data_IF_905361337913
#
_entry.id   IF_905361337913
#
_cell.length_a   1.000
_cell.length_b   1.000
_cell.length_c   1.000
_cell.angle_alpha   90.00
_cell.angle_beta   90.00
_cell.angle_gamma   90.00
#
_symmetry.space_group_name_H-M   'P 1'
#
loop_
_entity.id
_entity.type
_entity.pdbx_description
1 polymer ?
#
# COMPACT_ATOMS: atom_id res chain seq x y z
N UNK A 1 44.58 10.49 -11.36
CA UNK A 1 43.55 9.63 -9.66
C UNK A 1 42.92 8.62 -10.28
N UNK A 2 44.00 7.26 -9.87
CA UNK A 2 43.65 6.43 -10.19
C UNK A 2 42.20 6.19 -9.50
N UNK A 3 41.36 5.21 -10.51
CA UNK A 3 40.17 4.88 -9.97
C UNK A 3 40.61 3.60 -9.02
N UNK A 4 40.51 3.31 -7.66
CA UNK A 4 40.04 2.33 -6.95
C UNK A 4 39.48 1.68 -7.61
N UNK A 5 40.03 0.77 -8.11
CA UNK A 5 38.95 -0.59 -8.20
C UNK A 5 38.42 -1.26 -7.07
N UNK A 6 37.75 -1.22 -7.01
CA UNK A 6 36.74 -1.41 -5.34
C UNK A 6 36.50 -2.51 -5.50
N UNK A 7 36.47 -3.54 -5.18
CA UNK A 7 35.94 -4.90 -5.01
C UNK A 7 34.10 -4.56 -5.15
N UNK A 8 33.51 -5.35 -5.84
CA UNK A 8 31.84 -5.28 -5.48
C UNK A 8 32.02 -5.98 -5.05
N UNK A 9 30.51 -5.41 -3.61
CA UNK A 9 29.82 -6.36 -2.67
C UNK A 9 29.03 -7.13 -3.27
N UNK A 10 29.44 -8.57 -2.94
CA UNK A 10 28.15 -9.97 -3.65
C UNK A 10 26.85 -9.68 -3.12
N UNK A 11 26.12 -9.58 -3.47
CA UNK A 11 24.71 -9.49 -3.30
C UNK A 11 24.35 -11.35 -3.86
N UNK A 12 23.48 -12.24 -2.68
CA UNK A 12 23.02 -13.04 -2.46
C UNK A 12 22.18 -13.52 -3.30
N UNK A 13 20.89 -12.98 -2.69
CA UNK A 13 19.53 -13.01 -3.49
C UNK A 13 19.58 -11.93 -4.91
N UNK A 14 19.04 -12.77 -5.75
CA UNK A 14 18.43 -11.75 -6.92
C UNK A 14 17.73 -10.13 -6.86
N UNK A 15 17.75 -9.73 -7.17
CA UNK A 15 16.36 -8.33 -7.14
C UNK A 15 15.75 -8.44 -8.58
N UNK A 16 14.27 -8.36 -8.25
CA UNK A 16 13.45 -8.19 -9.18
C UNK A 16 13.39 -6.78 -9.56
N UNK A 17 13.41 -6.76 -10.74
CA UNK A 17 13.43 -4.81 -11.27
C UNK A 17 12.29 -4.96 -11.88
N UNK A 18 11.60 -4.09 -11.94
CA UNK A 18 10.08 -3.42 -12.66
C UNK A 18 10.27 -2.42 -13.34
N UNK A 19 10.98 -2.29 -14.31
CA UNK A 19 10.64 -0.93 -14.55
C UNK A 19 9.62 0.03 -15.77
N UNK A 20 9.58 1.11 -15.16
CA UNK A 20 8.43 1.90 -15.78
C UNK A 20 8.40 2.49 -17.01
N UNK A 21 7.58 3.85 -16.63
CA UNK A 21 7.36 4.41 -18.27
C UNK A 21 8.08 6.19 -17.74
N UNK A 22 8.30 6.71 -18.68
CA UNK A 22 8.66 8.27 -18.14
C UNK A 22 9.77 8.40 -17.55
N UNK A 23 9.70 9.43 -17.29
CA UNK A 23 11.17 9.84 -16.33
C UNK A 23 11.94 9.06 -15.45
N UNK A 24 10.61 8.10 -15.08
CA UNK A 24 11.21 7.13 -13.79
C UNK A 24 12.08 6.25 -14.31
N UNK A 25 11.93 5.54 -15.61
CA UNK A 25 13.28 5.09 -16.41
C UNK A 25 14.15 4.98 -16.90
N UNK A 26 14.07 6.69 -16.69
CA UNK A 26 15.64 7.62 -17.23
C UNK A 26 16.33 7.46 -16.05
N UNK A 27 15.46 8.03 -14.48
CA UNK A 27 16.06 8.20 -13.18
C UNK A 27 16.79 6.66 -13.23
N UNK A 28 15.86 5.88 -12.76
CA UNK A 28 16.31 4.49 -12.28
C UNK A 28 17.40 4.30 -13.17
N UNK A 29 17.48 4.30 -14.87
CA UNK A 29 18.81 4.07 -15.62
C UNK A 29 20.06 4.63 -14.89
N UNK A 30 20.03 5.87 -14.08
CA UNK A 30 21.26 6.65 -13.76
C UNK A 30 21.50 5.80 -12.46
N UNK A 31 20.46 5.55 -11.80
CA UNK A 31 20.56 5.08 -10.25
C UNK A 31 21.41 3.87 -10.27
N UNK A 32 21.22 2.63 -11.14
CA UNK A 32 21.45 1.36 -11.85
C UNK A 32 22.94 2.02 -11.86
N UNK A 33 23.23 2.93 -12.35
CA UNK A 33 24.51 3.01 -13.53
C UNK A 33 25.50 3.54 -12.34
N UNK A 34 24.81 4.75 -11.89
CA UNK A 34 26.07 5.37 -10.99
C UNK A 34 26.18 5.08 -9.76
N UNK A 35 25.59 4.49 -8.98
CA UNK A 35 24.90 4.22 -7.45
C UNK A 35 24.90 2.76 -7.14
N UNK A 36 24.57 1.52 -8.22
CA UNK A 36 24.59 0.43 -7.84
C UNK A 36 25.52 -0.73 -8.19
N UNK A 37 25.19 -0.52 -9.77
CA UNK A 37 26.41 -1.21 -10.37
C UNK A 37 27.95 -1.83 -10.30
N UNK A 38 28.09 -0.18 -10.23
CA UNK A 38 29.99 0.27 -9.45
C UNK A 38 29.90 -0.27 -7.87
N UNK A 39 29.21 -0.67 -7.30
CA UNK A 39 29.35 -1.02 -5.78
C UNK A 39 28.94 -2.36 -5.85
N UNK A 40 28.21 -3.08 -6.46
CA UNK A 40 27.41 -4.29 -6.50
C UNK A 40 27.67 -5.27 -7.57
N UNK A 41 27.74 -6.34 -6.80
CA UNK A 41 27.86 -7.66 -8.01
C UNK A 41 26.19 -8.64 -7.59
N UNK A 42 25.06 -7.91 -8.03
CA UNK A 42 24.09 -7.84 -8.04
C UNK A 42 23.05 -8.94 -9.28
N UNK A 43 22.32 -9.62 -9.35
CA UNK A 43 21.76 -10.23 -10.06
C UNK A 43 20.80 -9.50 -10.64
N UNK A 44 19.80 -8.52 -11.26
CA UNK A 44 18.87 -8.24 -11.68
C UNK A 44 17.83 -9.19 -12.55
N UNK A 45 16.76 -9.35 -11.85
CA UNK A 45 15.30 -10.15 -12.80
C UNK A 45 14.71 -9.04 -13.45
N UNK A 46 15.06 -8.79 -14.48
CA UNK A 46 14.58 -7.60 -15.39
C UNK A 46 13.11 -7.90 -15.57
N UNK A 47 12.07 -6.79 -15.57
CA UNK A 47 11.00 -6.90 -16.43
C UNK A 47 10.44 -5.31 -16.81
N UNK A 48 10.00 -5.39 -17.73
CA UNK A 48 9.71 -3.90 -18.62
C UNK A 48 7.73 -3.88 -17.89
N UNK A 49 7.74 -2.93 -17.47
CA UNK A 49 6.60 -2.79 -16.92
C UNK A 49 6.08 -1.76 -18.23
N UNK A 50 6.69 -1.15 -18.44
CA UNK A 50 6.04 0.16 -19.35
C UNK A 50 4.92 0.00 -20.18
N UNK A 51 4.21 0.90 -20.32
CA UNK A 51 2.87 0.88 -20.69
C UNK A 51 2.92 0.07 -22.01
N UNK A 52 3.29 0.18 -23.04
CA UNK A 52 3.35 -0.72 -24.34
C UNK A 52 3.82 -1.44 -24.29
N UNK A 53 4.67 -2.09 -23.48
CA UNK A 53 4.84 -3.32 -22.83
C UNK A 53 4.23 -4.65 -22.26
N UNK A 54 3.35 -3.95 -21.47
CA UNK A 54 2.26 -4.08 -20.79
C UNK A 54 0.93 -4.62 -21.73
N UNK A 55 0.64 -3.10 -22.76
CA UNK A 55 0.14 -3.68 -23.65
C UNK A 55 0.24 -4.77 -25.00
N UNK A 56 1.48 -4.99 -24.89
CA UNK A 56 1.40 -6.16 -26.03
C UNK A 56 1.51 -7.57 -25.28
N UNK A 57 1.53 -7.38 -24.11
CA UNK A 57 1.30 -8.29 -23.66
C UNK A 57 -0.01 -9.33 -22.53
N UNK A 58 -0.84 -8.14 -22.84
CA UNK A 58 -2.30 -8.28 -22.29
C UNK A 58 -2.22 -7.92 -20.79
N UNK A 59 -1.00 -7.67 -20.52
CA UNK A 59 -0.71 -6.65 -18.99
C UNK A 59 -0.33 -8.59 -17.88
N UNK A 60 -0.21 -9.54 -18.64
CA UNK A 60 1.03 -10.80 -18.17
C UNK A 60 2.05 -10.65 -17.21
N UNK A 61 3.00 -9.37 -18.26
CA UNK A 61 4.69 -9.23 -17.70
C UNK A 61 4.14 -8.52 -16.10
N UNK A 62 2.92 -7.90 -15.62
CA UNK A 62 2.81 -7.17 -14.46
C UNK A 62 2.48 -8.58 -13.65
N UNK A 63 2.04 -9.66 -13.91
CA UNK A 63 1.80 -11.40 -13.20
C UNK A 63 2.99 -11.38 -13.07
N UNK A 64 3.39 -11.53 -14.07
CA UNK A 64 4.83 -12.64 -13.75
C UNK A 64 5.74 -11.53 -12.72
N UNK A 65 5.68 -11.01 -13.18
CA UNK A 65 6.55 -9.60 -12.68
C UNK A 65 6.13 -9.93 -10.79
N UNK A 66 4.81 -9.71 -10.05
CA UNK A 66 4.60 -9.69 -8.99
C UNK A 66 4.77 -11.09 -8.70
N UNK A 67 4.62 -12.43 -9.30
CA UNK A 67 5.34 -13.54 -9.14
C UNK A 67 6.10 -13.83 -8.66
N UNK A 68 7.55 -12.95 -9.09
CA UNK A 68 8.79 -13.20 -9.66
C UNK A 68 9.40 -12.73 -8.07
N UNK A 69 8.65 -11.38 -7.66
CA UNK A 69 8.91 -11.09 -6.22
C UNK A 69 8.33 -11.75 -5.69
N UNK A 70 7.36 -12.33 -5.72
CA UNK A 70 7.01 -13.89 -4.57
C UNK A 70 8.15 -14.71 -4.46
N UNK A 71 8.66 -14.75 -5.42
CA UNK A 71 9.56 -16.09 -5.22
C UNK A 71 10.99 -15.72 -4.98
N UNK A 72 11.88 -14.16 -5.32
CA UNK A 72 12.85 -13.81 -5.25
C UNK A 72 12.91 -13.22 -4.01
N UNK A 73 12.05 -12.89 -3.19
CA UNK A 73 11.77 -12.27 -1.81
C UNK A 73 11.86 -10.42 -2.16
N UNK A 74 12.41 -9.95 -2.81
CA UNK A 74 12.59 -8.52 -3.13
C UNK A 74 12.75 -7.91 -4.49
N UNK A 75 11.46 -7.03 -4.64
CA UNK A 75 11.68 -6.09 -5.79
C UNK A 75 11.48 -4.81 -5.67
N UNK A 76 12.18 -3.98 -6.65
CA UNK A 76 12.14 -2.61 -6.71
C UNK A 76 11.10 -2.21 -8.03
N UNK A 77 10.46 -1.19 -7.81
CA UNK A 77 8.98 -0.85 -8.79
C UNK A 77 9.52 0.63 -9.06
N UNK A 78 9.36 1.12 -10.26
CA UNK A 78 9.35 2.35 -11.06
C UNK A 78 8.10 2.33 -11.13
N UNK A 79 7.42 3.98 -11.17
CA UNK A 79 6.21 4.68 -11.23
C UNK A 79 5.84 4.15 -12.62
N UNK A 80 4.92 4.06 -13.00
CA UNK A 80 3.83 3.35 -14.67
C UNK A 80 2.88 3.62 -14.43
N UNK A 81 2.05 4.28 -15.81
CA UNK A 81 1.19 5.26 -16.63
C UNK A 81 0.09 3.71 -15.73
N UNK A 82 -0.78 4.17 -15.64
CA UNK A 82 -2.15 4.18 -15.18
C UNK A 82 -2.77 4.62 -16.44
N UNK A 83 -3.17 3.62 -17.28
CA UNK A 83 -4.18 4.48 -18.58
C UNK A 83 -5.43 5.28 -18.40
N UNK A 84 -5.84 6.33 -18.43
CA UNK A 84 -6.89 7.31 -18.66
C UNK A 84 -7.54 7.46 -20.54
N UNK A 85 -8.67 7.78 -20.75
CA UNK A 85 -9.06 7.72 -22.11
C UNK A 85 -8.04 7.91 -23.13
N UNK A 86 -7.74 9.23 -22.10
CA UNK A 86 -6.97 10.06 -23.63
C UNK A 86 -5.19 9.24 -23.59
N UNK A 87 -4.75 8.65 -23.07
CA UNK A 87 -3.70 7.76 -22.67
C UNK A 87 -3.87 6.33 -23.81
N UNK A 88 -4.83 6.32 -23.38
CA UNK A 88 -5.29 5.23 -24.40
C UNK A 88 -5.62 5.59 -26.05
N UNK A 89 -5.72 6.68 -25.85
CA UNK A 89 -5.96 7.33 -27.82
C UNK A 89 -4.12 7.69 -28.11
N UNK A 90 -3.74 7.90 -26.94
CA UNK A 90 -1.88 8.55 -27.23
C UNK A 90 -1.22 7.14 -27.84
N UNK A 91 -1.89 6.38 -26.93
CA UNK A 91 -0.57 5.34 -27.22
C UNK A 91 -1.08 3.96 -28.03
N UNK A 92 -2.04 4.11 -28.80
CA UNK A 92 -3.07 3.07 -29.31
C UNK A 92 -3.34 1.98 -28.48
N UNK A 93 -3.59 2.10 -27.53
CA UNK A 93 -3.92 1.17 -26.59
C UNK A 93 -4.82 0.26 -26.82
N UNK A 94 -4.81 -1.13 -26.45
CA UNK A 94 -5.86 -1.90 -26.72
C UNK A 94 -6.73 -1.85 -25.82
N UNK A 95 -6.95 -1.40 -24.89
CA UNK A 95 -7.90 -1.13 -23.45
C UNK A 95 -7.20 -0.44 -22.45
N UNK A 96 -8.24 0.36 -21.47
CA UNK A 96 -7.49 1.03 -20.44
C UNK A 96 -7.17 -0.15 -19.62
N UNK A 97 -5.79 0.12 -19.50
CA UNK A 97 -5.42 -1.31 -18.86
C UNK A 97 -5.49 -0.85 -17.11
N UNK A 98 -5.92 -1.88 -16.02
CA UNK A 98 -5.65 -1.73 -14.61
C UNK A 98 -4.13 -0.85 -14.38
N UNK A 99 -4.40 -0.29 -12.86
CA UNK A 99 -3.00 -0.14 -12.45
C UNK A 99 -2.16 -1.33 -11.77
N UNK A 100 -0.68 -1.60 -12.29
CA UNK A 100 0.16 -2.30 -12.16
C UNK A 100 0.61 -2.68 -10.27
N UNK A 101 0.57 -1.51 -9.83
CA UNK A 101 0.13 -1.39 -8.08
C UNK A 101 -0.82 -2.37 -7.54
N UNK A 102 -2.06 -2.18 -8.32
CA UNK A 102 -3.37 -2.45 -7.94
C UNK A 102 -3.16 -4.43 -8.35
N UNK A 103 -2.44 -4.69 -8.95
CA UNK A 103 -1.99 -6.06 -9.43
C UNK A 103 -1.24 -6.55 -8.21
N UNK A 104 0.02 -5.93 -8.23
CA UNK A 104 1.26 -6.56 -7.52
C UNK A 104 0.79 -6.65 -6.13
N UNK A 105 -0.09 -5.81 -5.69
CA UNK A 105 -0.15 -5.85 -3.86
C UNK A 105 -1.34 -7.03 -3.80
N UNK A 106 -2.11 -7.04 -4.87
CA UNK A 106 -3.15 -8.25 -4.64
C UNK A 106 -2.49 -9.89 -4.70
N UNK A 107 -1.39 -9.74 -5.38
CA UNK A 107 -0.13 -10.98 -5.44
C UNK A 107 0.14 -11.15 -4.36
N UNK A 108 1.32 -10.49 -3.86
CA UNK A 108 2.02 -9.85 -2.78
C UNK A 108 0.89 -10.14 -1.42
N UNK A 109 -0.41 -9.21 -1.67
CA UNK A 109 -0.88 -8.75 -0.22
C UNK A 109 0.17 -8.16 0.69
N UNK A 110 -0.91 -7.79 1.71
CA UNK A 110 0.63 -6.91 2.77
C UNK A 110 0.10 -5.45 3.22
N UNK A 111 1.39 -5.05 3.31
CA UNK A 111 0.76 -3.41 4.13
C UNK A 111 2.12 -2.54 3.09
N UNK A 112 1.49 -1.28 2.84
CA UNK A 112 2.61 -0.56 2.28
C UNK A 112 2.94 0.12 3.50
N UNK A 113 4.34 0.59 3.61
CA UNK A 113 5.12 1.35 4.76
C UNK A 113 5.38 2.66 4.00
N UNK A 114 5.09 4.02 4.25
CA UNK A 114 5.24 4.93 3.80
C UNK A 114 6.08 6.01 4.73
N UNK A 115 7.12 6.03 4.69
CA UNK A 115 8.01 7.05 5.58
C UNK A 115 8.53 8.41 5.01
N UNK A 116 8.16 9.38 5.12
CA UNK A 116 8.98 10.60 5.00
C UNK A 116 10.53 10.59 5.46
N UNK A 117 10.88 10.93 4.54
CA UNK A 117 12.59 11.34 4.85
C UNK A 117 12.46 12.74 4.80
N UNK A 118 13.50 13.69 6.06
CA UNK A 118 13.00 14.77 6.78
C UNK A 118 15.06 15.18 6.36
N UNK A 119 14.58 16.12 5.26
CA UNK A 119 15.80 16.85 4.61
C UNK A 119 15.72 18.75 6.13
N UNK A 120 16.90 18.64 6.30
CA UNK A 120 17.29 20.25 7.20
C UNK A 120 16.74 21.25 6.73
N UNK A 121 17.23 21.21 4.95
CA UNK A 121 16.98 22.47 4.54
C UNK A 121 15.92 22.46 3.35
N UNK A 122 15.27 21.64 4.02
CA UNK A 122 13.50 21.89 3.26
C UNK A 122 12.62 22.07 4.41
N UNK A 123 11.64 23.27 3.98
CA UNK A 123 11.10 23.84 5.24
C UNK A 123 9.97 22.55 5.37
N UNK A 124 9.39 21.88 6.25
CA UNK A 124 8.04 21.55 6.17
C UNK A 124 6.84 22.55 6.79
N UNK A 125 5.93 21.63 5.93
CA UNK A 125 4.98 22.77 6.04
C UNK A 125 4.27 22.54 7.49
N UNK A 126 4.20 21.93 8.42
CA UNK A 126 4.07 21.51 9.59
C UNK A 126 4.81 21.36 10.20
N UNK A 127 5.60 22.44 10.83
CA UNK A 127 6.71 22.87 11.78
C UNK A 127 7.20 21.82 13.06
N UNK A 128 5.98 21.31 13.63
CA UNK A 128 6.42 20.54 14.50
C UNK A 128 6.25 18.98 14.47
N UNK A 129 6.61 18.77 13.03
CA UNK A 129 7.12 17.55 12.72
C UNK A 129 8.20 17.20 12.93
N UNK A 130 8.68 16.48 13.94
CA UNK A 130 10.48 16.86 14.01
C UNK A 130 10.62 15.14 13.87
N UNK A 131 10.08 14.60 13.98
CA UNK A 131 9.98 13.12 13.36
C UNK A 131 9.55 12.41 12.51
N UNK A 132 9.37 11.45 12.07
CA UNK A 132 8.42 10.58 10.62
C UNK A 132 7.47 10.29 11.39
N UNK A 133 6.09 10.63 10.63
CA UNK A 133 5.04 9.95 10.60
C UNK A 133 5.11 8.73 9.60
N UNK A 134 5.09 7.35 9.99
CA UNK A 134 4.70 6.49 8.93
C UNK A 134 3.15 6.18 9.03
N UNK A 135 2.86 5.70 7.81
CA UNK A 135 1.75 5.87 6.99
C UNK A 135 2.03 3.81 7.04
N UNK A 136 0.96 3.18 7.82
CA UNK A 136 0.88 1.86 7.21
C UNK A 136 -0.53 1.84 6.69
N UNK A 137 -0.23 1.54 5.06
CA UNK A 137 -1.37 1.30 4.39
C UNK A 137 -1.64 -0.25 4.25
N UNK A 138 -3.32 -0.33 4.59
CA UNK A 138 -3.79 -1.85 4.30
C UNK A 138 -3.90 -1.98 2.75
N UNK A 139 -2.72 -2.63 1.82
CA UNK A 139 -2.88 -3.30 0.18
C UNK A 139 -4.09 -3.98 -0.38
N UNK A 140 -4.88 -4.31 0.84
CA UNK A 140 -6.17 -4.90 0.18
C UNK A 140 -7.19 -4.46 0.52
N UNK A 141 -8.23 -4.91 -0.47
CA UNK A 141 -9.83 -5.04 -0.23
C UNK A 141 -10.57 -3.18 -0.63
N UNK A 142 -10.85 -3.03 0.17
CA UNK A 142 -11.86 -1.69 0.48
C UNK A 142 -12.53 -1.44 -0.84
N UNK A 143 -12.21 -0.03 -1.30
CA UNK A 143 -12.65 0.90 -2.91
C UNK A 143 -12.11 -0.03 -3.93
N UNK A 144 -10.64 0.03 -3.45
CA UNK A 144 -9.43 -1.00 -4.44
C UNK A 144 -10.35 -1.90 -4.94
N UNK A 145 -11.30 -3.04 -4.50
CA UNK A 145 -11.99 -4.01 -5.11
C UNK A 145 -13.49 -4.22 -4.92
N UNK A 146 -14.08 -2.62 -5.24
CA UNK A 146 -15.45 -2.76 -4.99
C UNK A 146 -15.91 -3.22 -6.27
N UNK A 147 -17.06 -3.81 -6.39
CA UNK A 147 -17.98 -3.80 -7.96
C UNK A 147 -18.75 -2.40 -7.38
N UNK A 148 -18.89 -1.79 -8.44
CA UNK A 148 -19.81 -0.38 -8.34
C UNK A 148 -20.47 -0.27 -10.03
N UNK A 149 -21.57 0.13 -9.99
CA UNK A 149 -22.20 0.28 -11.30
C UNK A 149 -23.26 1.33 -11.05
N UNK A 150 -23.60 2.37 -12.57
CA UNK A 150 -24.67 3.13 -12.80
C UNK A 150 -25.92 2.26 -12.37
N UNK A 151 -26.91 2.71 -11.39
CA UNK A 151 -28.54 2.47 -11.26
C UNK A 151 -28.75 3.19 -12.21
N UNK A 152 -29.74 3.06 -12.93
CA UNK A 152 -30.54 3.02 -14.53
C UNK A 152 -31.70 3.46 -14.34
N UNK A 153 -32.61 3.29 -12.82
CA UNK A 153 -34.01 3.40 -12.74
C UNK A 153 -34.36 3.46 -11.73
N UNK A 154 -35.74 3.77 -11.67
CA UNK A 154 -36.66 2.94 -9.81
C UNK A 154 -36.34 2.06 -10.08
N UNK A 155 -35.83 0.89 -8.68
CA UNK A 155 -35.96 -0.13 -8.50
C UNK A 155 -35.59 -0.12 -7.38
N UNK A 156 -35.31 -2.17 -6.51
CA UNK A 156 -34.71 -2.00 -5.38
C UNK A 156 -33.17 -2.94 -5.61
N UNK A 157 -32.18 -2.41 -4.59
CA UNK A 157 -31.11 -2.80 -4.64
C UNK A 157 -31.24 -3.45 -3.22
N UNK A 158 -30.31 -4.73 -3.34
CA UNK A 158 -30.26 -6.08 -2.63
C UNK A 158 -28.51 -6.93 -2.56
N UNK A 159 -28.24 -6.90 -1.15
CA UNK A 159 -26.85 -7.89 -1.33
C UNK A 159 -27.31 -8.94 -0.32
N UNK A 160 -26.72 -9.96 -1.32
CA UNK A 160 -27.22 -11.33 -0.84
C UNK A 160 -25.53 -12.17 -0.59
N UNK A 161 -25.64 -12.92 0.35
CA UNK A 161 -24.41 -13.74 0.61
C UNK A 161 -25.17 -14.97 0.88
N UNK A 162 -24.29 -16.34 0.24
CA UNK A 162 -24.95 -17.45 0.43
C UNK A 162 -23.45 -18.15 0.68
N UNK A 163 -24.13 -19.23 1.78
CA UNK A 163 -23.11 -19.69 2.56
C UNK A 163 -22.54 -21.06 1.75
N UNK A 164 -21.15 -21.15 1.17
CA UNK A 164 -21.01 -22.77 0.63
C UNK A 164 -21.69 -23.86 1.28
N UNK A 165 -21.46 -23.76 2.79
CA UNK A 165 -22.14 -24.85 3.70
C UNK A 165 -23.60 -25.32 3.25
N UNK A 166 -24.19 -24.90 3.12
CA UNK A 166 -25.62 -24.65 2.86
C UNK A 166 -26.52 -23.73 4.07
N UNK A 167 -25.79 -23.28 4.56
CA UNK A 167 -26.33 -22.37 5.66
C UNK A 167 -27.14 -21.45 4.76
N UNK A 168 -28.17 -20.73 5.82
CA UNK A 168 -29.34 -19.69 5.28
C UNK A 168 -28.70 -18.75 4.59
N UNK A 169 -29.17 -18.42 3.30
CA UNK A 169 -28.78 -17.00 2.78
C UNK A 169 -28.87 -15.80 3.72
N UNK A 170 -27.82 -15.17 3.71
CA UNK A 170 -28.37 -13.40 4.18
C UNK A 170 -27.99 -12.40 2.95
N UNK A 171 -29.84 -12.01 3.24
CA UNK A 171 -29.98 -10.95 2.28
C UNK A 171 -30.41 -9.80 2.71
N UNK A 172 -29.95 -9.32 2.39
CA UNK A 172 -30.66 -7.31 2.88
C UNK A 172 -30.62 -6.04 2.23
N UNK A 173 -31.68 -5.74 2.10
CA UNK A 173 -32.14 -4.40 1.09
C UNK A 173 -31.21 -3.26 1.49
N UNK A 174 -30.80 -2.87 0.57
CA UNK A 174 -29.53 -1.93 1.02
C UNK A 174 -30.45 -0.39 0.98
N UNK A 175 -31.06 -0.50 -0.19
CA UNK A 175 -32.34 1.18 -0.42
C UNK A 175 -33.21 0.86 -1.80
N UNK A 176 -34.28 1.01 -2.11
CA UNK A 176 -34.85 1.76 -3.06
C UNK A 176 -35.00 3.19 -3.57
N UNK A 177 -34.54 2.73 -4.60
CA UNK A 177 -34.47 4.12 -5.61
C UNK A 177 -35.52 4.33 -6.54
N UNK A 178 -36.06 5.47 -6.42
CA UNK A 178 -37.06 6.47 -6.40
C UNK A 178 -36.55 6.80 -7.88
N UNK A 179 -35.43 6.73 -8.36
CA UNK A 179 -34.88 6.72 -9.96
C UNK A 179 -33.36 6.40 -10.16
N UNK A 180 -32.65 6.79 -11.24
CA UNK A 180 -31.59 6.73 -11.52
C UNK A 180 -30.25 7.08 -10.23
N UNK A 181 -29.19 6.44 -9.81
CA UNK A 181 -28.05 6.55 -9.21
C UNK A 181 -26.77 5.61 -8.70
N UNK A 182 -26.49 5.73 -8.14
CA UNK A 182 -24.56 4.62 -7.78
C UNK A 182 -24.80 3.97 -7.31
N UNK A 183 -24.69 2.87 -6.92
CA UNK A 183 -23.90 1.56 -5.72
C UNK A 183 -22.47 1.55 -6.03
N UNK A 184 -22.15 0.94 -4.90
CA UNK A 184 -20.39 0.11 -4.57
C UNK A 184 -20.89 -0.98 -3.43
N UNK A 185 -20.27 -1.78 -3.90
CA UNK A 185 -19.95 -2.76 -2.21
C UNK A 185 -18.40 -2.94 -2.36
N UNK A 186 -17.84 -3.30 -1.28
CA UNK A 186 -16.82 -3.57 -1.13
C UNK A 186 -16.72 -4.44 -0.12
N UNK A 187 -15.13 -5.28 0.19
CA UNK A 187 -15.14 -6.41 0.97
C UNK A 187 -14.23 -6.23 1.19
N UNK A 188 -13.29 -7.31 2.39
CA UNK A 188 -12.11 -7.27 3.64
C UNK A 188 -12.31 -9.20 3.37
N UNK A 189 -11.08 -9.36 3.91
CA UNK A 189 -10.86 -10.70 4.82
C UNK A 189 -10.00 -10.40 6.05
N UNK A 190 -10.93 -11.44 7.20
CA UNK A 190 -10.14 -11.37 8.32
C UNK A 190 -8.68 -11.64 8.09
N UNK A 191 -8.15 -12.63 7.43
CA UNK A 191 -6.86 -13.37 7.54
C UNK A 191 -5.64 -12.03 7.11
N UNK A 192 -6.78 -11.23 5.80
CA UNK A 192 -5.47 -10.19 6.04
C UNK A 192 -5.74 -8.93 6.38
N UNK A 193 -6.60 -9.13 7.12
CA UNK A 193 -6.69 -7.87 8.28
C UNK A 193 -5.83 -8.41 9.53
N UNK A 194 -5.83 -9.75 9.86
CA UNK A 194 -4.80 -9.96 10.92
C UNK A 194 -3.14 -9.48 10.07
N UNK A 195 -3.21 -10.24 8.89
CA UNK A 195 -1.81 -9.66 8.41
C UNK A 195 -1.27 -8.36 8.27
N UNK A 196 -2.06 -7.35 8.21
CA UNK A 196 -1.85 -6.10 8.32
C UNK A 196 -1.66 -5.51 9.84
N UNK A 197 -2.71 -6.09 10.95
CA UNK A 197 -2.02 -5.93 12.14
C UNK A 197 -0.80 -6.55 12.70
N UNK A 198 -0.06 -7.42 12.53
CA UNK A 198 0.70 -8.28 12.97
C UNK A 198 2.07 -7.53 11.92
N UNK A 199 1.91 -6.76 10.55
CA UNK A 199 2.91 -5.82 9.98
C UNK A 199 3.10 -4.54 10.41
N UNK A 200 1.75 -4.11 10.57
CA UNK A 200 1.99 -3.17 11.65
C UNK A 200 2.46 -2.96 13.19
N UNK A 201 2.27 -3.56 14.03
CA UNK A 201 3.22 -3.96 15.07
C UNK A 201 4.45 -4.29 14.98
N UNK A 202 5.03 -5.03 14.19
CA UNK A 202 5.97 -5.56 13.99
C UNK A 202 6.90 -4.52 13.59
N UNK A 203 6.52 -3.56 12.70
CA UNK A 203 7.02 -2.29 11.75
C UNK A 203 7.23 -1.75 13.18
N UNK A 204 6.04 -1.31 14.08
CA UNK A 204 6.32 -0.34 15.40
C UNK A 204 7.40 -0.84 16.38
N UNK A 205 7.15 -2.06 16.63
CA UNK A 205 8.24 -2.53 17.50
C UNK A 205 10.27 -2.65 16.92
N UNK A 206 9.98 -2.98 15.67
CA UNK A 206 11.56 -2.54 15.08
C UNK A 206 11.99 -0.80 14.73
N UNK A 207 11.23 0.11 14.80
CA UNK A 207 11.12 1.23 15.23
C UNK A 207 11.32 1.66 16.89
N UNK A 208 10.61 1.31 17.63
CA UNK A 208 10.27 1.65 19.25
C UNK A 208 9.33 2.58 19.41
N UNK A 209 8.24 2.48 18.33
CA UNK A 209 7.39 3.83 18.16
C UNK A 209 5.83 3.59 18.64
N UNK A 210 4.93 3.80 19.34
CA UNK A 210 3.70 3.61 18.80
C UNK A 210 2.96 3.20 17.85
N UNK A 211 1.72 2.27 18.03
CA UNK A 211 1.33 2.19 16.79
C UNK A 211 -0.14 2.36 16.98
N UNK A 212 -1.03 3.39 16.00
CA UNK A 212 -2.08 3.98 16.35
C UNK A 212 -3.03 3.50 14.75
N UNK A 213 -4.05 2.47 15.42
CA UNK A 213 -5.24 2.05 13.94
C UNK A 213 -5.93 3.45 14.08
N UNK A 214 -6.80 3.65 13.02
CA UNK A 214 -8.01 4.71 12.68
C UNK A 214 -8.40 3.88 11.63
N UNK A 215 -9.85 4.20 12.42
CA UNK A 215 -11.11 3.72 11.61
C UNK A 215 -12.50 4.57 11.56
N UNK A 216 -13.11 4.81 10.67
CA UNK A 216 -14.75 5.20 11.15
C UNK A 216 -15.62 4.55 11.77
N UNK A 217 -15.29 3.43 12.35
CA UNK A 217 -15.94 2.21 12.99
C UNK A 217 -17.63 3.02 14.09
N UNK A 218 -17.41 4.27 14.25
CA UNK A 218 -18.98 5.23 14.72
C UNK A 218 -20.38 4.83 13.76
N UNK A 219 -19.62 5.08 12.25
CA UNK A 219 -20.27 4.96 10.98
C UNK A 219 -20.35 3.85 10.63
N UNK A 220 -19.04 3.18 10.28
CA UNK A 220 -18.95 1.76 9.11
C UNK A 220 -19.18 0.92 10.71
N UNK A 221 -20.22 0.59 11.12
CA UNK A 221 -19.89 0.01 12.64
C UNK A 221 -19.81 -1.70 12.60
N UNK A 222 -20.41 -2.28 11.13
CA UNK A 222 -19.62 -3.82 10.94
C UNK A 222 -18.26 -4.08 10.64
N UNK A 223 -18.17 -2.94 9.78
CA UNK A 223 -17.22 -2.92 8.31
C UNK A 223 -15.51 -2.58 9.30
N UNK A 224 -15.82 -1.60 9.75
CA UNK A 224 -14.79 -0.81 10.35
C UNK A 224 -14.16 -1.39 11.86
N UNK A 225 -15.54 -2.22 12.76
CA UNK A 225 -15.58 -2.63 13.69
C UNK A 225 -14.74 -4.08 13.65
N UNK A 226 -14.90 -4.57 12.77
CA UNK A 226 -14.07 -6.04 12.41
C UNK A 226 -12.68 -5.58 12.38
N UNK A 227 -12.11 -4.17 11.75
CA UNK A 227 -10.69 -4.15 11.74
C UNK A 227 -10.02 -3.65 13.50
N UNK A 228 -10.81 -3.30 14.00
CA UNK A 228 -10.72 -2.41 15.60
C UNK A 228 -10.63 -3.81 16.18
N UNK A 229 -11.71 -4.56 15.83
CA UNK A 229 -11.86 -5.92 16.95
C UNK A 229 -10.53 -7.01 16.43
N UNK A 230 -10.28 -7.09 15.07
CA UNK A 230 -9.20 -7.97 14.93
C UNK A 230 -7.71 -7.82 15.07
N UNK A 231 -7.47 -6.43 15.04
CA UNK A 231 -6.22 -5.46 15.51
C UNK A 231 -6.00 -5.49 17.03
N UNK A 232 -6.97 -5.64 17.66
CA UNK A 232 -7.22 -5.80 19.49
C UNK A 232 -6.64 -7.24 19.55
N UNK A 233 -7.73 -7.94 18.88
CA UNK A 233 -7.14 -9.73 19.15
C UNK A 233 -5.68 -10.12 18.69
N UNK A 234 -5.31 -9.61 18.03
CA UNK A 234 -3.70 -9.89 17.45
C UNK A 234 -2.83 -9.09 18.36
N UNK A 235 -3.27 -7.64 19.02
CA UNK A 235 -2.35 -6.96 19.94
C UNK A 235 -2.27 -8.09 21.24
N UNK A 236 -3.64 -8.49 21.59
CA UNK A 236 -3.30 -9.05 22.92
C UNK A 236 -2.79 -10.58 22.95
N UNK A 237 -3.34 -11.31 21.93
CA UNK A 237 -2.37 -12.79 22.00
C UNK A 237 -1.20 -12.57 21.15
N UNK A 238 -0.30 -11.81 20.47
CA UNK A 238 0.78 -12.11 20.25
C UNK A 238 1.87 -10.85 20.76
N UNK A 239 1.47 -9.26 20.95
CA UNK A 239 2.09 -8.36 20.68
C UNK A 239 2.21 -7.52 22.14
N UNK A 240 1.52 -7.90 22.97
CA UNK A 240 1.14 -6.93 24.33
C UNK A 240 2.53 -6.78 25.27
N UNK A 241 3.10 -8.03 25.40
CA UNK A 241 4.00 -8.34 26.32
C UNK A 241 5.33 -7.97 25.45
N UNK A 242 5.71 -7.55 24.25
CA UNK A 242 6.97 -7.40 23.85
C UNK A 242 6.76 -5.72 23.13
N UNK A 243 5.00 -4.80 23.46
CA UNK A 243 5.31 -3.43 23.22
C UNK A 243 4.95 -3.16 25.07
N UNK A 244 4.94 -3.86 25.98
CA UNK A 244 5.23 -3.45 27.37
C UNK A 244 6.53 -3.34 27.82
N UNK A 245 7.35 -4.19 26.95
CA UNK A 245 8.90 -4.98 26.96
C UNK A 245 9.56 -3.32 26.54
N UNK A 246 9.15 -2.91 25.15
CA UNK A 246 9.62 -1.74 24.93
C UNK A 246 8.61 -0.58 25.34
N UNK A 247 8.11 -0.24 26.25
CA UNK A 247 7.47 0.76 26.57
C UNK A 247 6.97 1.41 25.34
N UNK A 248 6.30 1.37 24.67
CA UNK A 248 5.75 1.12 23.40
C UNK A 248 4.17 1.11 23.22
N UNK A 249 2.76 1.81 23.13
CA UNK A 249 1.53 1.69 23.17
C UNK A 249 1.07 1.33 21.95
N UNK A 250 0.08 0.84 21.37
CA UNK A 250 -1.18 0.51 20.62
C UNK A 250 -2.20 1.28 20.97
N UNK A 251 -3.08 1.77 20.39
CA UNK A 251 -4.45 2.91 20.37
C UNK A 251 -5.16 2.34 19.22
N UNK A 252 -6.60 2.03 18.73
CA UNK A 252 -7.35 2.58 17.62
C UNK A 252 -7.73 4.09 18.48
N UNK A 253 -7.77 4.61 17.22
CA UNK A 253 -8.66 5.91 17.01
C UNK A 253 -9.38 6.09 16.08
N UNK A 254 -10.99 7.18 16.03
CA UNK A 254 -11.45 7.63 15.24
C UNK A 254 -10.47 8.29 14.00
N UNK A 255 -10.58 8.18 12.63
CA UNK A 255 -9.39 8.96 11.69
C UNK A 255 -9.69 10.37 11.90
N UNK A 256 -10.96 10.99 12.06
CA UNK A 256 -11.12 12.73 12.46
C UNK A 256 -9.87 12.93 13.33
N UNK A 257 -10.50 12.12 14.85
CA UNK A 257 -9.12 12.28 16.05
C UNK A 257 -7.74 12.07 15.52
N UNK A 258 -7.52 11.11 14.45
CA UNK A 258 -6.03 10.81 14.41
C UNK A 258 -5.37 11.78 13.38
N UNK A 259 -6.35 12.24 12.95
CA UNK A 259 -5.81 13.37 11.56
C UNK A 259 -5.40 14.74 12.82
N UNK A 260 -6.53 15.15 13.51
CA UNK A 260 -5.97 16.52 14.49
C UNK A 260 -5.00 15.84 15.47
N UNK A 261 -4.95 14.92 15.97
CA UNK A 261 -3.64 14.35 16.83
C UNK A 261 -2.06 14.26 15.78
N UNK A 262 -2.56 13.48 14.88
CA UNK A 262 -1.16 13.82 14.01
C UNK A 262 -0.80 15.27 13.69
N UNK A 263 -1.46 16.07 13.55
CA UNK A 263 -1.13 17.87 13.36
C UNK A 263 -0.79 18.44 14.02
N UNK A 264 -0.88 17.78 15.41
CA UNK A 264 -0.44 18.14 16.93
C UNK A 264 0.55 17.79 17.64
N UNK A 265 0.54 16.46 16.96
CA UNK A 265 1.71 15.61 18.26
C UNK A 265 3.15 15.88 16.67
N UNK A 266 4.60 15.69 16.97
CA UNK A 266 5.54 16.01 16.75
C UNK A 266 6.01 14.71 15.80
N UNK A 267 5.15 13.85 15.36
CA UNK A 267 5.60 12.80 15.08
C UNK A 267 6.53 11.53 15.54
N UNK A 268 7.08 10.41 15.34
CA UNK A 268 7.84 9.18 15.72
C UNK A 268 6.38 8.34 16.50
N UNK A 269 5.49 7.79 15.92
CA UNK A 269 4.47 6.70 15.18
C UNK A 269 4.46 6.10 14.36
N UNK A 270 3.60 5.03 13.86
CA UNK A 270 2.99 4.21 13.07
C UNK A 270 1.54 4.56 12.91
N UNK A 271 1.21 5.15 11.81
CA UNK A 271 0.14 4.88 11.39
C UNK A 271 -0.42 3.96 10.52
N UNK A 272 -1.46 3.34 11.04
CA UNK A 272 -2.00 2.03 10.50
C UNK A 272 -3.73 2.14 9.81
N UNK A 273 -3.68 2.39 8.66
CA UNK A 273 -4.76 3.13 7.96
C UNK A 273 -5.23 2.06 7.08
N UNK A 274 -6.73 2.01 6.97
CA UNK A 274 -7.02 0.80 5.65
C UNK A 274 -7.13 1.47 4.54
N UNK A 275 -6.92 0.54 3.31
CA UNK A 275 -6.52 0.90 1.99
C UNK A 275 -6.72 2.77 1.44
N UNK A 276 -7.88 2.87 1.08
CA UNK A 276 -7.93 4.23 0.55
C UNK A 276 -7.82 4.99 1.58
N UNK A 277 -8.02 5.23 3.16
CA UNK A 277 -7.29 6.18 4.38
C UNK A 277 -5.93 6.50 4.07
N UNK A 278 -5.31 5.09 3.97
CA UNK A 278 -3.51 5.02 3.93
C UNK A 278 -3.02 5.97 2.42
N UNK A 279 -3.92 5.75 1.48
CA UNK A 279 -3.71 6.42 0.36
C UNK A 279 -3.87 8.25 0.53
N UNK A 280 -4.57 8.75 0.91
CA UNK A 280 -5.00 9.49 1.22
C UNK A 280 -3.80 10.37 2.24
N UNK A 281 -3.81 9.95 3.12
CA UNK A 281 -2.89 10.47 4.79
C UNK A 281 -1.56 10.01 4.45
N UNK A 282 -0.84 9.03 3.22
CA UNK A 282 0.83 8.95 3.23
C UNK A 282 0.55 10.37 2.26
N UNK A 283 -0.17 11.02 1.16
CA UNK A 283 0.24 11.73 0.46
C UNK A 283 0.05 13.07 1.23
N UNK A 284 -1.02 13.34 2.12
CA UNK A 284 -0.82 14.78 3.38
C UNK A 284 0.03 14.63 4.15
N UNK A 285 0.59 13.17 4.93
CA UNK A 285 1.84 13.22 4.88
C UNK A 285 3.01 14.25 4.72
N UNK A 286 3.41 13.42 3.25
CA UNK A 286 4.41 13.38 2.54
C UNK A 286 4.20 15.44 2.38
N UNK A 287 3.29 15.74 1.92
CA UNK A 287 3.17 17.24 1.69
C UNK A 287 3.50 17.90 3.06
N UNK A 288 3.07 17.49 3.72
CA UNK A 288 3.39 18.43 5.40
C UNK A 288 5.10 17.88 5.57
N UNK A 289 6.02 17.36 5.29
CA UNK A 289 7.25 17.36 5.36
C UNK A 289 7.84 18.00 4.27
N UNK A 290 7.35 18.25 3.20
CA UNK A 290 7.51 19.41 1.77
C UNK A 290 7.34 18.36 0.77
N UNK A 291 7.17 17.44 0.46
CA UNK A 291 7.47 16.91 -1.13
C UNK A 291 6.95 15.59 -1.03
N UNK A 292 5.58 14.64 -1.95
CA UNK A 292 5.93 13.41 -2.01
C UNK A 292 6.85 12.81 -3.04
N UNK A 293 8.12 13.37 -3.28
CA UNK A 293 9.61 12.87 -3.75
C UNK A 293 10.21 12.85 -2.11
N UNK A 294 10.00 13.14 -1.00
CA UNK A 294 10.83 12.90 0.29
C UNK A 294 10.24 11.80 0.67
N UNK A 295 8.81 11.15 0.27
CA UNK A 295 8.52 9.87 0.90
C UNK A 295 9.04 8.61 0.18
N UNK A 296 9.68 7.74 0.71
CA UNK A 296 9.97 5.92 0.73
C UNK A 296 8.40 5.62 0.52
N UNK A 297 8.55 4.31 -0.08
CA UNK A 297 7.23 3.61 -0.29
C UNK A 297 7.56 1.99 -0.43
N UNK A 298 7.21 1.24 0.51
CA UNK A 298 7.61 -0.52 0.62
C UNK A 298 6.47 -0.66 1.06
N UNK A 299 6.33 -1.85 0.25
CA UNK A 299 5.09 -2.47 0.67
C UNK A 299 6.03 -4.45 1.39
N UNK A 300 5.17 -4.76 2.14
CA UNK A 300 5.78 -5.83 2.92
C UNK A 300 4.75 -7.19 2.83
N UNK A 301 4.84 -8.10 2.47
CA UNK A 301 3.63 -8.97 2.51
C UNK A 301 3.42 -9.13 3.93
N UNK A 302 2.15 -10.09 4.02
CA UNK A 302 1.69 -10.52 5.59
C UNK A 302 2.96 -11.08 6.49
N UNK A 303 3.60 -12.39 5.65
CA UNK A 303 4.47 -13.09 6.58
C UNK A 303 6.08 -12.60 6.31
N UNK A 304 6.48 -11.00 5.86
CA UNK A 304 7.55 -10.46 5.74
C UNK A 304 8.77 -10.74 5.02
N UNK A 305 8.22 -11.93 4.28
CA UNK A 305 9.17 -12.81 2.95
C UNK A 305 9.73 -12.04 2.09
N UNK A 306 8.43 -11.11 1.72
CA UNK A 306 8.54 -10.39 0.25
C UNK A 306 8.47 -8.75 0.25
N UNK A 307 9.08 -8.33 -0.05
CA UNK A 307 9.29 -6.58 0.03
C UNK A 307 9.94 -6.45 -1.45
N UNK A 308 8.53 -5.04 -1.64
CA UNK A 308 8.58 -4.55 -3.03
C UNK A 308 8.89 -3.15 -2.52
N UNK A 309 9.77 -2.59 -2.79
CA UNK A 309 9.67 -1.05 -2.91
C UNK A 309 9.04 -0.04 -3.98
N UNK A 310 8.34 0.88 -3.88
CA UNK A 310 7.67 1.22 -4.93
C UNK A 310 7.94 3.03 -5.22
#
# INVERSE_FOLDING_TARGET
MEERDMAKIKVKTPLVELDGDEMTRIIWSFIKQKLILPYLDIDLKYYDLGIEKRDATNDQITIDAGNAIKQYGVGVKCATITPDEARVKEFNLKQMWKSPNGTIRNILDGTVFRQPIICNNVPRLVPNWTQPIVIGRHAFGDQYRATDFVVPGKGKLTVKFVPEDGGAPIEKEVFSFPGGGVSLTMYNLDESIRGFARASFNYGLTLGWPVYLSTKNTILKAYDGRFKDLFQEVFDKEFADQFKAKKITYEHRLIDDMVASALKWSGGFVWACKNYDGDVQSDTVAQGFGSLGLMTSVLVSPDGKSVAAE
#
